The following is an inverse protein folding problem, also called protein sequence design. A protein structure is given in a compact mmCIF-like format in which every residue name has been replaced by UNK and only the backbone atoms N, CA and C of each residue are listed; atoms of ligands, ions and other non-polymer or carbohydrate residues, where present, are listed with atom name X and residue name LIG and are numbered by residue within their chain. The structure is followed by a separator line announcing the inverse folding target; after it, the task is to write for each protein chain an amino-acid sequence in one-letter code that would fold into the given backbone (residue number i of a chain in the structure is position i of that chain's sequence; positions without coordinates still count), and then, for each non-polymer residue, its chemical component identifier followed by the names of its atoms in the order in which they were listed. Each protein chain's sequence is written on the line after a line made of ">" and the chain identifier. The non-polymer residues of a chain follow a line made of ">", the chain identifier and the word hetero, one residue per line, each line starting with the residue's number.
data_IF_202896880330
#
_entry.id   IF_202896880330
#
_cell.length_a   1.000
_cell.length_b   1.000
_cell.length_c   1.000
_cell.angle_alpha   90.00
_cell.angle_beta   90.00
_cell.angle_gamma   90.00
#
_symmetry.space_group_name_H-M   'P 1'
#
loop_
_entity.id
_entity.type
_entity.pdbx_description
1 polymer ?
#
# COMPACT_ATOMS: atom_id res chain seq x y z
N UNK A 1 39.35 12.15 -18.31
CA UNK A 1 37.99 12.45 -18.87
C UNK A 1 37.40 11.51 -19.52
N UNK A 2 36.76 9.91 -18.86
CA UNK A 2 35.88 9.55 -20.08
C UNK A 2 35.43 8.18 -19.01
N UNK A 3 35.65 7.93 -17.80
CA UNK A 3 35.25 6.88 -17.19
C UNK A 3 34.18 6.76 -16.22
N UNK A 4 33.44 8.32 -16.15
CA UNK A 4 31.82 7.97 -15.31
C UNK A 4 30.93 8.22 -16.18
N UNK A 5 31.11 8.29 -17.86
CA UNK A 5 30.35 7.47 -18.46
C UNK A 5 30.08 6.63 -18.93
N UNK A 6 30.57 5.35 -18.69
CA UNK A 6 30.64 4.39 -18.71
C UNK A 6 29.42 3.68 -17.80
N UNK A 7 29.85 4.09 -16.54
CA UNK A 7 29.00 3.49 -15.42
C UNK A 7 27.86 4.60 -15.26
N UNK A 8 27.32 5.45 -15.66
CA UNK A 8 25.92 5.59 -16.00
C UNK A 8 25.42 5.06 -17.06
N UNK A 9 26.13 4.87 -17.98
CA UNK A 9 25.30 3.86 -19.22
C UNK A 9 24.91 2.62 -18.62
N UNK A 10 25.20 1.39 -17.92
CA UNK A 10 25.36 0.47 -17.51
C UNK A 10 24.16 0.34 -16.24
N UNK A 11 24.19 1.63 -15.68
CA UNK A 11 22.49 1.58 -15.16
C UNK A 11 21.27 2.26 -15.81
N UNK A 12 21.53 2.67 -16.71
CA UNK A 12 20.29 3.01 -17.45
C UNK A 12 19.71 1.92 -18.90
N UNK A 13 20.07 0.48 -18.88
CA UNK A 13 19.67 -0.84 -19.80
C UNK A 13 18.76 -1.78 -18.78
N UNK A 14 17.98 -0.99 -17.70
CA UNK A 14 17.02 -2.13 -17.32
C UNK A 14 15.47 -1.30 -16.88
N UNK A 15 15.58 -0.43 -17.34
CA UNK A 15 14.11 0.63 -17.56
C UNK A 15 12.87 -0.30 -18.67
N UNK A 16 12.50 -1.82 -18.61
CA UNK A 16 11.49 -1.55 -19.26
C UNK A 16 10.45 -1.50 -18.65
N UNK A 17 9.06 -0.96 -19.23
CA UNK A 17 8.14 -0.79 -18.58
C UNK A 17 7.64 -1.99 -18.01
N UNK A 18 7.17 -1.92 -16.70
CA UNK A 18 6.50 -2.64 -15.62
C UNK A 18 4.98 -2.41 -15.52
N UNK A 19 4.30 -3.47 -17.15
CA UNK A 19 3.15 -3.17 -16.68
C UNK A 19 2.88 -4.46 -15.92
N UNK A 20 1.96 -3.86 -14.73
CA UNK A 20 1.22 -5.21 -13.92
C UNK A 20 1.88 -6.86 -13.74
N UNK A 21 2.73 -6.69 -12.35
CA UNK A 21 2.80 -8.07 -11.78
C UNK A 21 3.69 -7.63 -10.63
N UNK A 22 3.48 -7.29 -9.36
CA UNK A 22 3.92 -7.60 -8.54
C UNK A 22 4.98 -8.41 -7.86
N UNK A 23 6.21 -8.08 -8.90
CA UNK A 23 7.79 -8.47 -8.74
C UNK A 23 8.82 -7.93 -8.28
N UNK A 24 8.83 -7.54 -7.23
CA UNK A 24 9.94 -6.35 -6.61
C UNK A 24 11.21 -7.44 -6.98
N UNK A 25 12.01 -6.41 -7.80
CA UNK A 25 13.69 -6.73 -8.10
C UNK A 25 14.77 -7.35 -6.97
N UNK A 26 15.29 -8.59 -6.75
CA UNK A 26 16.07 -8.62 -5.58
C UNK A 26 17.51 -8.29 -6.15
N UNK A 27 17.98 -7.18 -5.44
CA UNK A 27 19.87 -6.85 -5.65
C UNK A 27 20.09 -8.35 -4.77
N UNK A 28 21.31 -8.82 -6.31
CA UNK A 28 21.83 -9.84 -6.14
C UNK A 28 23.03 -9.31 -4.97
N UNK A 29 23.23 -10.40 -3.98
CA UNK A 29 24.22 -9.96 -3.32
C UNK A 29 25.70 -10.68 -3.84
N UNK A 30 27.00 -10.82 -3.67
CA UNK A 30 28.09 -11.63 -3.82
C UNK A 30 29.09 -11.96 -2.97
N UNK A 31 29.32 -13.30 -2.60
CA UNK A 31 29.77 -13.97 -1.50
C UNK A 31 31.37 -14.09 -1.89
N UNK A 32 32.81 -14.05 -1.38
CA UNK A 32 33.80 -14.17 -1.43
C UNK A 32 34.80 -14.93 -0.29
N UNK A 33 35.42 -16.02 -0.48
CA UNK A 33 36.20 -16.89 0.85
C UNK A 33 36.92 -15.25 1.45
N UNK A 34 37.54 -16.04 2.75
CA UNK A 34 37.79 -14.78 3.77
C UNK A 34 39.18 -14.75 3.30
N UNK A 35 39.86 -13.73 3.43
CA UNK A 35 41.11 -13.22 2.86
C UNK A 35 42.19 -12.79 4.10
N UNK A 36 43.26 -13.30 4.47
CA UNK A 36 44.42 -12.55 4.92
C UNK A 36 45.11 -10.97 4.43
N UNK A 37 44.75 -9.95 5.12
CA UNK A 37 46.22 -9.04 5.77
C UNK A 37 46.39 -8.09 4.68
N UNK A 38 45.65 -8.06 3.42
CA UNK A 38 45.75 -6.70 2.50
C UNK A 38 44.78 -5.82 2.60
N UNK A 39 43.36 -6.14 3.10
CA UNK A 39 42.03 -6.03 2.53
C UNK A 39 41.26 -5.52 3.18
N UNK A 40 41.13 -4.79 3.84
CA UNK A 40 40.62 -4.02 5.17
C UNK A 40 39.79 -3.03 4.68
N UNK A 41 40.36 -2.46 3.71
CA UNK A 41 39.01 -1.42 3.06
C UNK A 41 37.78 -1.96 1.85
N UNK A 42 38.43 -2.70 0.83
CA UNK A 42 37.87 -3.74 0.12
C UNK A 42 36.79 -4.28 0.81
N UNK A 43 37.27 -4.67 1.67
CA UNK A 43 36.28 -6.11 2.42
C UNK A 43 35.20 -5.26 3.41
N UNK A 44 35.66 -4.37 4.04
CA UNK A 44 34.58 -3.66 4.72
C UNK A 44 34.07 -2.94 4.01
N UNK A 45 34.21 -2.85 2.32
CA UNK A 45 33.49 -2.27 1.28
C UNK A 45 32.70 -3.19 1.22
N UNK A 46 32.81 -4.11 0.90
CA UNK A 46 31.93 -5.43 0.84
C UNK A 46 31.19 -5.96 1.30
N UNK A 47 31.11 -5.96 2.65
CA UNK A 47 30.30 -5.78 3.77
C UNK A 47 29.44 -5.01 3.89
N UNK A 48 30.22 -3.78 4.08
CA UNK A 48 28.53 -2.63 3.79
C UNK A 48 27.66 -2.47 3.00
N UNK A 49 28.35 -2.71 1.56
CA UNK A 49 27.49 -3.16 0.24
C UNK A 49 26.69 -3.95 0.50
N UNK A 50 26.70 -5.28 0.85
CA UNK A 50 25.94 -6.33 0.98
C UNK A 50 24.83 -6.14 1.93
N UNK A 51 25.26 -4.95 3.25
CA UNK A 51 24.29 -4.52 4.25
C UNK A 51 22.82 -3.51 3.78
N UNK A 52 23.81 -2.87 2.49
CA UNK A 52 22.89 -1.66 1.93
C UNK A 52 21.95 -2.54 0.92
N UNK A 53 22.35 -3.75 0.13
CA UNK A 53 21.51 -4.28 -0.66
C UNK A 53 20.54 -5.34 0.18
N UNK A 54 20.88 -5.75 1.47
CA UNK A 54 19.68 -6.12 2.23
C UNK A 54 18.52 -5.32 2.69
N UNK A 55 19.09 -4.00 2.89
CA UNK A 55 18.15 -2.95 3.52
C UNK A 55 17.26 -2.58 2.06
N UNK A 56 18.07 -2.38 1.30
CA UNK A 56 17.21 -1.65 -0.25
C UNK A 56 16.35 -2.87 -0.54
N UNK A 57 16.42 -4.32 -0.65
CA UNK A 57 15.63 -5.47 -0.81
C UNK A 57 14.71 -5.49 0.37
N UNK A 58 14.74 -5.22 1.49
CA UNK A 58 13.71 -4.96 2.06
C UNK A 58 12.58 -3.96 2.01
N UNK A 59 13.56 -2.98 1.88
CA UNK A 59 12.50 -1.63 1.45
C UNK A 59 11.56 -1.59 0.23
N UNK A 60 12.17 -2.53 -0.81
CA UNK A 60 11.17 -3.16 -1.86
C UNK A 60 10.32 -4.08 -1.49
N UNK A 61 10.54 -5.11 -0.51
CA UNK A 61 9.44 -5.77 -0.12
C UNK A 61 7.96 -4.52 0.65
N UNK A 62 8.77 -4.46 1.25
CA UNK A 62 7.90 -3.17 2.41
C UNK A 62 7.01 -2.82 1.28
N UNK A 63 7.07 -1.71 0.31
CA UNK A 63 6.66 -0.97 -1.27
C UNK A 63 5.33 -2.23 -1.81
N UNK A 64 6.18 -3.58 -2.30
CA UNK A 64 5.36 -4.50 -3.10
C UNK A 64 4.33 -4.81 -2.10
N UNK A 65 4.06 -4.97 -0.70
CA UNK A 65 3.16 -5.14 0.48
C UNK A 65 2.16 -4.16 0.54
N UNK A 66 2.85 -3.03 0.51
CA UNK A 66 1.71 -1.55 0.20
C UNK A 66 0.94 -1.49 -0.60
N UNK A 67 1.72 -1.45 -2.03
CA UNK A 67 0.95 -1.58 -3.09
C UNK A 67 0.10 -2.12 -3.10
N UNK A 68 0.18 -4.00 -2.74
CA UNK A 68 -0.91 -5.18 -2.53
C UNK A 68 -1.85 -4.30 -1.96
N UNK A 69 -2.03 -4.07 -0.73
CA UNK A 69 -2.61 -3.80 0.78
C UNK A 69 -3.90 -1.89 -0.34
N UNK A 70 -2.83 -1.36 -0.50
CA UNK A 70 -3.90 -0.18 -1.58
C UNK A 70 -4.77 -0.85 -3.02
N UNK A 71 -4.29 -1.64 -3.52
CA UNK A 71 -5.05 -2.76 -4.50
C UNK A 71 -6.34 -3.29 -3.91
N UNK A 72 -6.46 -3.65 -2.89
CA UNK A 72 -6.74 -4.14 -2.02
C UNK A 72 -8.06 -3.22 -1.18
N UNK A 73 -7.54 -2.14 -0.92
CA UNK A 73 -8.72 -0.82 -0.48
C UNK A 73 -9.21 0.00 -1.62
N UNK A 74 -8.53 -0.22 -2.71
CA UNK A 74 -9.21 0.72 -3.85
C UNK A 74 -10.64 -0.79 -4.12
N UNK A 75 -10.73 -2.19 -3.90
CA UNK A 75 -11.37 -2.70 -4.02
C UNK A 75 -12.50 -2.40 -3.42
N UNK A 76 -12.78 -2.41 -2.03
CA UNK A 76 -13.26 -1.44 -1.06
C UNK A 76 -14.21 -0.44 -1.29
N UNK A 77 -13.22 0.37 -1.97
CA UNK A 77 -13.48 1.68 -2.09
C UNK A 77 -14.45 1.86 -3.36
N UNK A 78 -14.13 1.04 -4.34
CA UNK A 78 -14.73 0.66 -5.79
C UNK A 78 -16.48 0.22 -5.39
N UNK A 79 -16.56 -0.81 -4.09
CA UNK A 79 -17.94 -1.25 -4.09
C UNK A 79 -18.62 -0.08 -3.34
N UNK A 80 -17.95 0.50 -2.39
CA UNK A 80 -18.89 1.64 -1.59
C UNK A 80 -19.29 2.27 -2.18
N UNK A 81 -18.71 3.13 -3.31
CA UNK A 81 -19.11 3.64 -4.33
C UNK A 81 -20.19 3.42 -5.14
N UNK A 82 -20.28 2.23 -4.98
CA UNK A 82 -21.18 1.77 -5.73
C UNK A 82 -22.77 1.31 -5.18
N UNK A 83 -22.64 1.16 -4.18
CA UNK A 83 -23.07 1.03 -2.93
C UNK A 83 -24.23 2.69 -2.97
N UNK A 84 -23.01 3.54 -2.44
CA UNK A 84 -23.37 4.85 -2.34
C UNK A 84 -24.41 5.55 -3.25
N UNK A 85 -23.84 5.11 -4.94
CA UNK A 85 -24.77 5.52 -6.13
C UNK A 85 -25.60 4.93 -6.02
N UNK A 86 -26.42 3.60 -5.59
CA UNK A 86 -27.25 3.22 -5.51
C UNK A 86 -28.26 3.38 -4.37
N UNK A 87 -27.64 3.91 -3.08
CA UNK A 87 -28.37 4.77 -2.50
C UNK A 87 -29.28 5.88 -2.64
N UNK A 88 -28.04 6.67 -4.02
CA UNK A 88 -28.72 7.76 -4.13
C UNK A 88 -29.83 7.72 -5.09
N UNK A 89 -30.05 6.88 -5.70
CA UNK A 89 -31.33 6.54 -6.96
C UNK A 89 -32.24 5.59 -5.47
N UNK A 90 -31.91 5.59 -4.50
CA UNK A 90 -33.30 5.07 -3.69
C UNK A 90 -33.76 6.78 -3.15
N UNK A 91 -32.80 7.12 -2.68
CA UNK A 91 -33.27 8.85 -2.24
C UNK A 91 -34.54 9.70 -3.28
N UNK A 92 -33.43 9.54 -4.52
CA UNK A 92 -34.62 10.15 -5.53
C UNK A 92 -35.83 9.90 -5.90
N UNK A 93 -36.16 8.60 -5.55
CA UNK A 93 -37.14 7.48 -5.77
C UNK A 93 -38.16 7.86 -4.51
N UNK A 94 -37.37 8.45 -3.26
CA UNK A 94 -38.28 8.38 -1.92
C UNK A 94 -37.96 6.68 -1.57
N UNK A 95 -37.24 5.98 -1.54
CA UNK A 95 -37.29 4.92 -0.58
C UNK A 95 -36.02 4.67 0.07
N UNK A 96 -36.62 5.83 1.40
CA UNK A 96 -35.17 5.84 2.29
C UNK A 96 -34.81 5.11 3.23
N UNK A 97 -36.24 3.94 3.52
CA UNK A 97 -35.65 2.97 4.17
C UNK A 97 -34.19 1.99 3.58
N UNK A 98 -34.66 1.65 2.23
CA UNK A 98 -33.63 0.93 1.30
C UNK A 98 -32.09 1.57 1.00
N UNK A 99 -32.29 3.22 1.29
CA UNK A 99 -31.44 4.27 0.99
C UNK A 99 -30.15 3.72 2.20
N UNK A 100 -30.99 3.87 3.23
CA UNK A 100 -30.10 3.75 4.87
C UNK A 100 -29.64 2.35 5.02
N UNK A 101 -30.25 1.38 4.39
CA UNK A 101 -29.67 -0.38 4.43
C UNK A 101 -28.08 0.13 3.48
N UNK A 102 -28.72 0.49 2.09
CA UNK A 102 -27.23 0.60 1.21
C UNK A 102 -26.05 1.10 1.96
N UNK A 103 -26.47 1.93 2.69
CA UNK A 103 -25.32 3.45 3.63
C UNK A 103 -24.91 2.42 4.33
N UNK A 104 -25.69 1.59 5.66
CA UNK A 104 -25.20 0.94 6.23
C UNK A 104 -24.32 -0.23 5.70
N UNK A 105 -24.43 -1.01 4.68
CA UNK A 105 -23.48 -1.09 3.83
C UNK A 105 -22.17 -1.00 3.64
N UNK A 106 -22.39 0.42 3.03
CA UNK A 106 -21.04 0.87 2.67
C UNK A 106 -20.55 1.52 4.14
N UNK A 107 -20.76 1.81 5.06
CA UNK A 107 -19.84 1.93 6.32
C UNK A 107 -18.75 1.49 6.61
N UNK A 108 -18.62 -0.31 6.20
CA UNK A 108 -17.47 -1.19 6.92
C UNK A 108 -16.12 -0.67 5.63
N UNK A 109 -16.60 -0.23 4.61
CA UNK A 109 -15.12 -0.36 3.67
C UNK A 109 -13.89 0.48 4.34
N UNK A 110 -14.33 1.74 4.85
CA UNK A 110 -13.19 2.48 5.96
C UNK A 110 -12.26 1.66 6.17
N UNK A 111 -13.03 0.95 7.74
CA UNK A 111 -12.60 0.28 8.01
C UNK A 111 -11.70 -0.83 7.89
N UNK A 112 -12.25 -1.95 6.98
CA UNK A 112 -11.77 -2.77 6.78
C UNK A 112 -10.85 -2.61 5.38
N UNK A 113 -10.39 -1.33 4.95
CA UNK A 113 -9.25 -0.73 4.46
C UNK A 113 -8.11 -0.41 5.68
N UNK A 114 -8.21 0.09 6.55
CA UNK A 114 -7.45 0.58 7.42
C UNK A 114 -6.85 -0.70 8.29
N UNK A 115 -7.50 -1.76 8.52
CA UNK A 115 -7.32 -3.00 8.88
C UNK A 115 -6.21 -3.67 8.15
N UNK A 116 -6.47 -3.42 6.56
CA UNK A 116 -5.77 -4.30 5.41
C UNK A 116 -4.25 -3.58 5.95
N UNK A 117 -4.05 -2.14 5.28
CA UNK A 117 -3.40 -0.83 5.79
C UNK A 117 -2.08 -1.39 7.08
N UNK A 118 -3.18 -0.99 8.50
CA UNK A 118 -2.74 -1.54 10.02
C UNK A 118 -2.04 -2.34 9.59
N UNK A 119 -2.12 -3.47 9.00
CA UNK A 119 -2.15 -4.92 9.04
C UNK A 119 -1.68 -5.67 10.32
N UNK A 120 -3.39 -5.03 10.92
CA UNK A 120 -3.50 -5.56 12.22
C UNK A 120 -3.51 -7.18 12.40
N UNK A 121 -3.25 -7.53 13.18
CA UNK A 121 -3.52 -9.47 13.78
C UNK A 121 -1.92 -9.80 12.76
N UNK A 122 -1.18 -9.53 11.67
CA UNK A 122 0.08 -10.22 11.30
C UNK A 122 1.73 -9.89 11.37
N UNK A 123 2.04 -11.05 12.23
CA UNK A 123 3.23 -11.26 12.57
C UNK A 123 4.61 -10.61 11.85
N UNK A 124 4.95 -9.37 11.87
CA UNK A 124 6.22 -8.85 11.19
C UNK A 124 6.10 -7.97 10.15
N UNK A 125 4.41 -7.48 10.24
CA UNK A 125 4.24 -6.22 9.39
C UNK A 125 4.07 -5.18 10.02
N UNK A 126 5.12 -3.88 9.45
CA UNK A 126 4.91 -2.73 10.34
C UNK A 126 3.96 -2.12 9.94
N UNK A 127 3.24 -1.29 10.49
CA UNK A 127 1.93 -0.38 9.95
C UNK A 127 2.24 0.60 9.17
N UNK A 128 1.59 0.67 8.19
CA UNK A 128 1.42 2.03 7.50
C UNK A 128 0.08 1.82 6.90
N UNK A 129 0.11 2.97 6.65
CA UNK A 129 -1.39 3.50 6.29
C UNK A 129 -1.39 5.00 5.97
N UNK A 130 -1.36 5.12 4.60
CA UNK A 130 -1.06 6.48 4.36
C UNK A 130 -2.54 7.58 3.91
N UNK A 131 -3.51 6.39 4.42
CA UNK A 131 -4.82 6.81 3.96
C UNK A 131 -5.89 6.99 4.94
N UNK A 132 -5.23 6.72 6.06
CA UNK A 132 -6.15 6.77 7.60
C UNK A 132 -6.72 7.80 7.64
N UNK A 133 -6.52 9.23 7.48
CA UNK A 133 -7.75 10.16 7.85
C UNK A 133 -9.11 10.07 6.79
N UNK A 134 -8.40 9.67 5.48
CA UNK A 134 -9.55 9.69 4.70
C UNK A 134 -10.32 8.67 4.80
N UNK A 135 -9.99 7.46 5.84
CA UNK A 135 -10.89 5.96 5.90
C UNK A 135 -11.88 6.92 6.87
N UNK A 136 -10.94 7.54 7.93
CA UNK A 136 -12.23 7.87 9.18
C UNK A 136 -13.05 8.68 8.59
N UNK A 137 -12.78 9.81 8.02
CA UNK A 137 -13.56 10.89 7.28
C UNK A 137 -14.70 10.43 6.66
N UNK A 138 -14.21 9.43 5.32
CA UNK A 138 -15.59 8.34 5.31
C UNK A 138 -16.24 7.98 5.77
N UNK A 139 -15.51 6.93 6.64
CA UNK A 139 -17.25 6.47 7.82
C UNK A 139 -17.98 7.15 8.24
N UNK A 140 -16.95 8.54 8.80
CA UNK A 140 -17.67 9.80 9.71
C UNK A 140 -18.80 9.97 8.81
N UNK A 141 -18.70 10.45 7.13
CA UNK A 141 -19.25 11.17 6.53
C UNK A 141 -21.16 9.88 6.09
N UNK A 142 -20.19 8.65 5.67
CA UNK A 142 -21.69 7.65 5.69
C UNK A 142 -22.54 7.66 7.23
N UNK A 143 -22.03 7.54 8.33
CA UNK A 143 -22.63 7.50 9.58
C UNK A 143 -23.74 8.41 9.38
N UNK A 144 -22.96 9.75 9.02
CA UNK A 144 -23.46 11.22 9.31
C UNK A 144 -25.18 11.07 8.71
N UNK A 145 -24.93 10.40 7.23
CA UNK A 145 -26.05 10.55 5.99
C UNK A 145 -26.68 9.07 7.02
N UNK A 146 -26.70 8.20 7.59
CA UNK A 146 -27.36 7.04 8.00
C UNK A 146 -27.89 7.92 9.13
N UNK A 147 -27.93 8.56 9.94
CA UNK A 147 -28.34 8.89 11.18
C UNK A 147 -29.01 10.57 10.69
N UNK A 148 -29.00 11.11 9.49
CA UNK A 148 -30.11 11.99 8.91
C UNK A 148 -31.61 11.13 8.63
N UNK A 149 -30.80 10.03 7.92
CA UNK A 149 -32.19 9.18 6.96
C UNK A 149 -32.97 8.29 8.22
N UNK A 150 -32.15 8.06 9.09
CA UNK A 150 -32.70 7.27 10.33
C UNK A 150 -32.21 8.08 11.73
N UNK A 151 -32.95 9.04 11.96
CA UNK A 151 -32.55 9.64 13.46
C UNK A 151 -32.99 9.10 14.67
N UNK A 152 -32.54 8.73 15.73
CA UNK A 152 -32.21 8.11 16.95
C UNK A 152 -33.70 8.98 17.43
N UNK A 153 -34.55 7.79 18.05
CA UNK A 153 -35.62 8.13 18.38
C UNK A 153 -35.52 8.90 20.38
N UNK A 154 -35.83 9.62 20.06
CA UNK A 154 -35.61 10.81 21.47
C UNK A 154 -36.51 9.67 22.79
#
# INVERSE_FOLDING_TARGET
>A
MSSSLALLLLLAAATAPILAAGVSPAVSTIVLPAATSANDTLQRGIVATNQIAHNVTSTLHIISDLVRDLNTCTGYYTTMATTVAAALVDLHAGRVVNATDKLSDALGAPSDCDIVLSGVGMIGKVARDPIRQENDENEKLVQAAINILNPPRS
#
